data_IF_305856342981
#
_entry.id   IF_305856342981
#
_cell.length_a   1.000
_cell.length_b   1.000
_cell.length_c   1.000
_cell.angle_alpha   90.00
_cell.angle_beta   90.00
_cell.angle_gamma   90.00
#
_symmetry.space_group_name_H-M   'P 1'
#
loop_
_entity.id
_entity.type
_entity.pdbx_description
1 polymer ?
#
# COMPACT_ATOMS: atom_id res chain seq x y z
N UNK A 1 -21.23 -30.76 -9.88
CA UNK A 1 -19.74 -30.14 -9.15
C UNK A 1 -19.44 -28.55 -9.05
N UNK A 2 -19.21 -28.05 -7.68
CA UNK A 2 -18.98 -26.49 -7.86
C UNK A 2 -18.32 -26.12 -8.45
N UNK A 3 -18.24 -25.09 -9.10
CA UNK A 3 -17.19 -24.49 -9.80
C UNK A 3 -16.55 -23.46 -8.95
N UNK A 4 -15.66 -23.97 -8.13
CA UNK A 4 -14.39 -23.21 -6.77
C UNK A 4 -13.69 -22.08 -7.89
N UNK A 5 -14.37 -20.68 -8.26
CA UNK A 5 -13.66 -19.88 -8.28
C UNK A 5 -12.48 -19.32 -7.30
N UNK A 6 -11.54 -19.93 -7.88
CA UNK A 6 -10.16 -19.69 -6.86
C UNK A 6 -9.57 -18.14 -7.20
N UNK A 7 -10.66 -17.87 -5.89
CA UNK A 7 -9.90 -16.36 -5.67
C UNK A 7 -8.66 -16.00 -5.15
N UNK A 8 -7.37 -16.00 -5.71
CA UNK A 8 -5.85 -16.43 -5.53
C UNK A 8 -6.23 -15.46 -4.13
N UNK A 9 -5.17 -16.01 -2.87
CA UNK A 9 -5.08 -15.91 -1.61
C UNK A 9 -4.77 -13.98 -1.68
N UNK A 10 -5.50 -12.96 -1.10
CA UNK A 10 -4.78 -11.82 -0.68
C UNK A 10 -3.57 -11.72 0.13
N UNK A 11 -2.23 -11.56 -0.62
CA UNK A 11 -1.28 -11.66 0.14
C UNK A 11 -0.38 -10.32 0.25
N UNK A 12 0.00 -9.92 0.96
CA UNK A 12 0.79 -8.72 0.94
C UNK A 12 1.58 -8.30 -0.51
N UNK A 13 2.42 -8.93 -1.12
CA UNK A 13 2.98 -9.47 -2.71
C UNK A 13 2.15 -8.95 -3.54
N UNK A 14 1.04 -9.77 -3.59
CA UNK A 14 -0.12 -9.68 -4.24
C UNK A 14 -0.47 -7.68 -4.34
N UNK A 15 -0.74 -7.30 -3.37
CA UNK A 15 -1.17 -5.99 -2.91
C UNK A 15 -0.05 -5.38 -4.12
N UNK A 16 1.33 -5.09 -3.26
CA UNK A 16 2.39 -4.29 -3.45
C UNK A 16 2.14 -4.42 -4.91
N UNK A 17 2.00 -5.29 -5.42
CA UNK A 17 2.27 -5.43 -7.14
C UNK A 17 1.20 -5.04 -7.55
N UNK A 18 -0.45 -4.76 -7.14
CA UNK A 18 -1.21 -3.71 -7.71
C UNK A 18 -1.03 -2.64 -7.49
N UNK A 19 -0.73 -2.01 -6.47
CA UNK A 19 -0.32 -0.95 -5.98
C UNK A 19 0.71 -0.66 -7.08
N UNK A 20 1.64 -1.13 -7.42
CA UNK A 20 2.74 -0.96 -8.69
C UNK A 20 2.35 -0.55 -9.69
N UNK A 21 0.92 -1.63 -10.48
CA UNK A 21 0.20 -1.19 -11.83
C UNK A 21 -0.32 -0.24 -11.46
N UNK A 22 -1.21 -0.05 -10.54
CA UNK A 22 -1.87 1.11 -10.62
C UNK A 22 -1.42 2.64 -10.57
N UNK A 23 -0.30 2.54 -9.91
CA UNK A 23 1.46 3.74 -9.73
C UNK A 23 1.46 4.22 -11.53
N UNK A 24 1.51 2.82 -11.88
CA UNK A 24 1.85 3.16 -13.42
C UNK A 24 1.08 3.17 -14.59
N UNK A 25 -0.14 3.44 -14.27
CA UNK A 25 -1.26 4.56 -14.75
C UNK A 25 -1.03 6.03 -15.16
N UNK A 26 -0.51 6.59 -14.35
CA UNK A 26 -0.13 7.69 -14.24
C UNK A 26 1.35 7.97 -13.82
N UNK A 27 2.21 7.76 -14.81
CA UNK A 27 3.95 7.98 -14.15
C UNK A 27 4.49 9.30 -13.89
N UNK A 28 3.52 10.48 -14.63
CA UNK A 28 3.77 11.16 -14.07
C UNK A 28 4.04 12.35 -13.12
N UNK A 29 2.72 11.65 -12.19
CA UNK A 29 2.73 12.44 -10.82
C UNK A 29 4.24 12.73 -9.77
N UNK A 30 4.14 13.64 -9.02
CA UNK A 30 5.59 13.94 -8.59
C UNK A 30 5.56 12.89 -7.40
N UNK A 31 6.61 12.35 -7.44
CA UNK A 31 7.48 10.96 -6.39
C UNK A 31 7.03 10.03 -6.57
N UNK A 32 6.35 9.53 -7.63
CA UNK A 32 6.17 8.54 -8.29
C UNK A 32 7.38 7.46 -8.30
N UNK A 33 8.17 7.75 -9.20
CA UNK A 33 9.59 7.09 -8.71
C UNK A 33 10.47 6.77 -7.43
N UNK A 34 9.91 7.62 -6.19
CA UNK A 34 9.98 7.32 -4.60
C UNK A 34 9.09 6.20 -4.69
N UNK A 35 7.66 6.17 -4.79
CA UNK A 35 7.35 5.41 -4.52
C UNK A 35 7.17 4.04 -5.13
N UNK A 36 7.69 4.23 -6.31
CA UNK A 36 8.14 2.74 -7.31
C UNK A 36 9.14 2.02 -6.30
N UNK A 37 10.35 2.74 -6.31
CA UNK A 37 11.15 2.33 -5.32
C UNK A 37 10.82 1.40 -4.08
N UNK A 38 10.36 2.32 -3.15
CA UNK A 38 9.73 1.88 -2.16
C UNK A 38 9.35 0.52 -2.14
N UNK A 39 8.44 0.09 -3.41
CA UNK A 39 7.56 -0.87 -3.54
C UNK A 39 9.09 -2.19 -3.83
N UNK A 40 9.43 -1.84 -4.89
CA UNK A 40 10.63 -2.62 -5.62
C UNK A 40 11.27 -3.08 -4.64
N UNK A 41 12.33 -2.28 -3.37
CA UNK A 41 12.87 -2.74 -2.92
C UNK A 41 12.11 -3.32 -1.60
N UNK A 42 11.10 -3.33 -0.90
CA UNK A 42 10.31 -4.22 -0.24
C UNK A 42 10.07 -5.98 -0.66
N UNK A 43 9.44 -6.12 -2.46
CA UNK A 43 9.20 -6.95 -3.06
C UNK A 43 10.97 -7.83 -2.90
N UNK A 44 11.82 -7.10 -3.47
CA UNK A 44 13.19 -7.62 -3.22
C UNK A 44 13.28 -8.15 -2.07
N UNK A 45 13.36 -7.76 -0.76
CA UNK A 45 13.70 -8.39 0.53
C UNK A 45 13.17 -9.11 0.77
N UNK A 46 11.71 -9.56 0.71
CA UNK A 46 10.61 -10.82 0.70
C UNK A 46 11.09 -11.66 -0.37
N UNK A 47 11.47 -11.57 -1.63
CA UNK A 47 12.15 -12.33 -2.33
C UNK A 47 13.56 -13.25 -1.65
N UNK A 48 14.39 -12.49 -1.16
CA UNK A 48 15.55 -12.65 -0.57
C UNK A 48 15.68 -12.95 0.62
N UNK A 49 14.42 -13.31 1.27
CA UNK A 49 13.87 -14.14 2.61
C UNK A 49 14.49 -13.14 3.60
N UNK A 50 15.22 -11.98 3.17
CA UNK A 50 15.28 -10.96 4.05
C UNK A 50 14.60 -10.28 5.06
N UNK A 51 13.53 -10.23 4.95
CA UNK A 51 12.16 -9.88 5.89
C UNK A 51 11.05 -10.70 5.39
N UNK A 52 9.86 -10.49 6.23
CA UNK A 52 8.65 -11.23 6.48
C UNK A 52 7.33 -10.52 5.55
N UNK A 53 6.71 -11.28 4.77
CA UNK A 53 5.78 -10.22 4.03
C UNK A 53 4.79 -9.34 4.62
N UNK A 54 4.36 -9.51 6.12
CA UNK A 54 3.71 -8.82 7.11
C UNK A 54 4.72 -7.85 7.44
N UNK A 55 5.88 -7.98 7.98
CA UNK A 55 6.68 -6.81 8.26
C UNK A 55 6.77 -5.76 7.07
N UNK A 56 7.68 -6.07 5.69
CA UNK A 56 7.57 -5.49 4.69
C UNK A 56 6.28 -4.59 4.07
N UNK A 57 5.05 -5.19 4.34
CA UNK A 57 3.86 -4.56 4.25
C UNK A 57 3.40 -3.64 4.86
N UNK A 58 3.97 -3.13 6.21
CA UNK A 58 3.66 -2.48 7.33
C UNK A 58 4.91 -1.10 6.75
N UNK A 59 6.38 -1.45 6.67
CA UNK A 59 7.53 -0.72 6.42
C UNK A 59 6.96 0.09 5.21
N UNK A 60 6.27 -0.63 3.75
CA UNK A 60 5.58 0.21 2.73
C UNK A 60 4.46 0.89 3.04
N UNK A 61 3.76 0.66 3.64
CA UNK A 61 2.89 1.46 4.25
C UNK A 61 3.04 2.95 4.67
N UNK A 62 4.01 2.91 5.68
CA UNK A 62 4.79 3.97 6.45
C UNK A 62 5.63 4.66 5.66
N UNK A 63 6.41 3.88 4.49
CA UNK A 63 7.29 4.65 3.63
C UNK A 63 6.83 5.07 3.02
N UNK A 64 5.47 4.84 2.24
CA UNK A 64 4.68 5.46 1.25
C UNK A 64 4.01 6.80 2.02
N UNK A 65 3.21 6.65 3.62
CA UNK A 65 2.72 7.85 3.67
C UNK A 65 3.51 9.18 3.80
N UNK A 66 5.17 8.61 4.42
CA UNK A 66 6.05 9.42 3.90
C UNK A 66 6.44 9.86 3.31
N UNK A 67 6.57 9.54 1.75
CA UNK A 67 6.78 9.58 0.59
C UNK A 67 5.87 10.69 0.11
N UNK A 68 4.21 10.38 0.18
CA UNK A 68 3.49 10.84 -0.27
C UNK A 68 3.44 12.77 0.27
N UNK A 69 3.62 12.47 1.33
CA UNK A 69 4.10 13.79 2.50
C UNK A 69 5.34 14.80 1.50
N UNK A 70 5.83 14.07 1.43
CA UNK A 70 7.57 14.43 1.12
C UNK A 70 6.84 15.44 -0.39
N UNK A 71 6.57 14.46 -1.19
CA UNK A 71 6.70 14.77 -2.69
C UNK A 71 5.29 15.05 -2.83
N UNK A 72 3.92 15.66 -1.80
CA UNK A 72 2.64 16.42 -2.51
C UNK A 72 2.09 15.23 -2.90
N UNK A 73 2.33 13.81 -3.09
CA UNK A 73 1.55 12.89 -4.04
C UNK A 73 0.89 12.76 -3.70
N UNK A 74 -0.52 12.55 -4.33
CA UNK A 74 -2.04 12.16 -3.98
C UNK A 74 -2.71 11.49 -4.51
N UNK A 75 -2.57 10.00 -3.73
CA UNK A 75 -3.20 8.79 -3.98
C UNK A 75 -4.94 8.52 -4.46
N UNK A 76 -4.77 8.21 -5.37
CA UNK A 76 -6.05 7.80 -6.19
C UNK A 76 -7.28 7.29 -5.40
N UNK A 77 -8.29 6.94 -5.58
CA UNK A 77 -9.04 6.12 -4.47
C UNK A 77 -8.81 4.49 -4.70
N UNK A 78 -8.44 4.60 -5.51
CA UNK A 78 -7.82 3.09 -5.91
C UNK A 78 -6.82 2.45 -4.64
N UNK A 79 -5.55 3.45 -5.48
CA UNK A 79 -4.31 3.36 -4.69
C UNK A 79 -4.49 3.66 -3.07
N UNK A 80 -5.36 4.08 -2.87
CA UNK A 80 -6.06 4.74 -1.19
C UNK A 80 -6.25 3.06 -1.01
N UNK A 81 -7.26 2.74 -1.20
CA UNK A 81 -7.92 1.22 -0.91
C UNK A 81 -7.02 0.02 -1.06
N UNK A 82 -5.80 -0.04 -1.88
CA UNK A 82 -4.74 -0.54 -2.11
C UNK A 82 -3.61 -0.35 -0.71
N UNK A 83 -3.10 0.71 -0.24
CA UNK A 83 -2.31 0.89 1.24
C UNK A 83 -3.29 0.61 2.17
N UNK A 84 -4.51 0.93 2.29
CA UNK A 84 -5.14 0.27 3.49
C UNK A 84 -5.46 -0.81 3.48
N UNK A 85 -5.62 -2.05 2.78
CA UNK A 85 -5.09 -3.61 2.49
C UNK A 85 -4.06 -3.70 3.03
N UNK A 86 -2.74 -3.04 2.41
CA UNK A 86 -1.60 -3.47 2.62
C UNK A 86 -1.29 -3.15 4.43
N UNK A 87 -1.47 -2.52 4.85
CA UNK A 87 -1.40 -1.71 6.16
C UNK A 87 -2.72 -3.17 7.51
N UNK A 88 -3.92 -3.10 6.63
CA UNK A 88 -4.96 -3.96 7.51
C UNK A 88 -4.15 -5.37 7.58
N UNK A 89 -3.13 -5.94 6.75
CA UNK A 89 -2.68 -7.01 6.21
C UNK A 89 -1.36 -7.34 7.54
N UNK A 90 -0.85 -5.99 7.23
CA UNK A 90 0.50 -5.34 8.52
C UNK A 90 0.06 -5.72 9.60
N UNK A 91 -1.23 -5.16 9.72
CA UNK A 91 -1.64 -4.82 11.31
C UNK A 91 -3.30 -5.30 11.65
N UNK A 92 -3.25 -6.83 11.64
CA UNK A 92 -4.44 -7.72 11.16
C UNK A 92 -5.53 -7.05 12.35
N UNK A 93 -5.52 -6.69 13.49
CA UNK A 93 -6.14 -5.83 14.82
C UNK A 93 -5.88 -5.36 16.19
N UNK A 94 -5.64 -4.08 16.33
CA UNK A 94 -5.15 -3.52 17.36
C UNK A 94 -4.63 -2.15 17.28
N UNK A 95 -4.88 -0.80 16.71
CA UNK A 95 -5.12 0.29 16.64
C UNK A 95 -6.39 1.70 15.76
N UNK A 96 -7.32 0.80 15.13
CA UNK A 96 -8.08 1.64 14.26
C UNK A 96 -9.40 2.59 15.02
N UNK A 97 -8.72 2.35 16.27
CA UNK A 97 -10.36 3.46 17.43
C UNK A 97 -9.63 5.11 17.14
N UNK A 98 -8.43 4.75 17.00
CA UNK A 98 -7.39 6.59 16.87
C UNK A 98 -7.54 6.74 15.54
N UNK A 99 -7.58 6.02 14.54
CA UNK A 99 -7.05 6.38 12.99
C UNK A 99 -8.68 6.74 12.26
N UNK A 100 -9.24 5.95 12.98
CA UNK A 100 -10.83 6.27 12.01
C UNK A 100 -11.34 7.93 12.37
N UNK A 101 -10.96 8.04 13.35
CA UNK A 101 -11.63 9.70 14.04
C UNK A 101 -10.25 10.71 13.44
N UNK A 102 -9.07 10.52 13.00
CA UNK A 102 -8.45 11.40 12.26
C UNK A 102 -8.73 11.07 10.46
N UNK A 103 -8.81 10.06 9.84
CA UNK A 103 -9.47 9.59 8.42
C UNK A 103 -10.74 10.61 7.99
N UNK A 104 -11.76 10.72 8.87
CA UNK A 104 -12.88 10.87 8.41
C UNK A 104 -12.83 12.58 8.70
N UNK A 105 -11.79 13.27 8.63
CA UNK A 105 -12.18 14.80 9.03
C UNK A 105 -11.05 15.54 7.67
N UNK A 106 -9.94 15.50 7.76
CA UNK A 106 -8.78 16.23 7.71
C UNK A 106 -7.52 16.02 7.23
N UNK A 107 -7.28 14.97 6.51
CA UNK A 107 -5.92 14.24 6.06
C UNK A 107 -5.43 14.40 4.82
N UNK A 108 -6.42 14.35 4.01
CA UNK A 108 -6.21 14.62 2.12
C UNK A 108 -6.63 16.11 2.30
N UNK A 109 -6.12 17.11 1.46
CA UNK A 109 -6.60 17.91 0.63
C UNK A 109 -7.65 17.85 -0.69
N UNK A 110 -8.75 18.09 0.23
CA UNK A 110 -9.93 17.74 -1.12
C UNK A 110 -9.62 19.28 -1.78
N UNK A 111 -9.70 18.83 -3.46
CA UNK A 111 -10.20 19.11 -4.06
C UNK A 111 -11.42 19.19 -4.83
#
# INVERSE_FOLDING_TARGET
>A
MMNMSQKSPVTPTSLLNQLTTALQQNPQRPGFQMLLEIIETANYKVQHHQQTEVAEAGAVYQNICTACFVTQFHPTNHESQLLEAIQNIAHPKGNWAGLNALNTANQWPSN
#
